data_IF_334648571394
#
_entry.id   IF_334648571394
#
_cell.length_a   1.000
_cell.length_b   1.000
_cell.length_c   1.000
_cell.angle_alpha   90.00
_cell.angle_beta   90.00
_cell.angle_gamma   90.00
#
_symmetry.space_group_name_H-M   'P 1'
#
loop_
_entity.id
_entity.type
_entity.pdbx_description
1 polymer ?
#
# COMPACT_ATOMS: atom_id res chain seq x y z
N UNK A 1 3.18 17.22 16.33
CA UNK A 1 4.22 16.39 15.40
C UNK A 1 3.20 15.69 14.67
N UNK A 2 3.80 15.47 13.51
CA UNK A 2 3.46 15.33 12.16
C UNK A 2 3.20 13.61 12.00
N UNK A 3 2.13 13.14 11.95
CA UNK A 3 2.01 11.50 11.23
C UNK A 3 2.50 10.36 11.78
N UNK A 4 3.16 10.26 13.31
CA UNK A 4 4.32 9.00 13.49
C UNK A 4 3.37 7.83 13.08
N UNK A 5 2.37 8.09 13.76
CA UNK A 5 1.78 6.92 13.90
C UNK A 5 0.52 6.30 12.30
N UNK A 6 1.41 7.30 11.38
CA UNK A 6 0.82 6.94 9.79
C UNK A 6 1.70 6.94 8.80
N UNK A 7 2.90 7.05 8.88
CA UNK A 7 4.09 6.41 8.71
C UNK A 7 4.28 5.42 8.60
N UNK A 8 3.95 4.60 9.84
CA UNK A 8 4.05 2.94 9.53
C UNK A 8 2.45 2.34 8.55
N UNK A 9 1.67 3.07 8.20
CA UNK A 9 0.48 2.98 7.59
C UNK A 9 1.10 3.22 6.42
N UNK A 10 1.54 3.98 5.78
CA UNK A 10 2.62 4.56 4.60
C UNK A 10 3.49 2.80 4.00
N UNK A 11 4.42 2.56 5.52
CA UNK A 11 5.43 1.52 5.34
C UNK A 11 5.10 0.12 5.20
N UNK A 12 3.79 -0.36 6.03
CA UNK A 12 2.44 -1.65 5.11
C UNK A 12 1.96 -1.60 4.26
N UNK A 13 1.89 -0.46 3.44
CA UNK A 13 1.16 -0.17 2.27
C UNK A 13 2.02 -0.46 1.59
N UNK A 14 3.62 0.00 1.78
CA UNK A 14 4.95 0.18 0.79
C UNK A 14 5.23 -1.16 0.95
N UNK A 15 5.36 -1.78 2.12
CA UNK A 15 5.28 -3.60 1.79
C UNK A 15 4.30 -4.74 1.37
N UNK A 16 3.44 -4.04 1.65
CA UNK A 16 2.42 -4.98 0.51
C UNK A 16 2.61 -5.05 -1.04
N UNK A 17 3.15 -3.89 -1.55
CA UNK A 17 3.44 -3.50 -2.59
C UNK A 17 4.40 -4.84 -3.09
N UNK A 18 5.48 -4.18 -2.71
CA UNK A 18 6.41 -5.03 -2.20
C UNK A 18 6.66 -6.34 -2.19
N UNK A 19 5.10 -7.11 -1.61
CA UNK A 19 5.10 -8.84 -1.71
C UNK A 19 5.03 -8.76 -2.73
N UNK A 20 3.88 -7.73 -3.48
CA UNK A 20 3.12 -8.25 -4.81
C UNK A 20 4.01 -8.15 -5.51
N UNK A 21 5.19 -7.20 -6.26
CA UNK A 21 6.10 -6.89 -7.09
C UNK A 21 5.28 -6.17 -7.89
N UNK A 22 4.69 -5.23 -7.34
CA UNK A 22 4.13 -4.03 -8.03
C UNK A 22 4.80 -2.91 -7.70
N UNK A 23 5.02 -2.30 -9.12
CA UNK A 23 6.10 -1.22 -9.56
C UNK A 23 5.12 0.38 -9.37
N UNK A 24 5.24 0.86 -8.82
CA UNK A 24 4.23 1.75 -8.42
C UNK A 24 4.65 2.91 -9.24
N UNK A 25 4.39 3.38 -10.56
CA UNK A 25 4.59 4.59 -10.99
C UNK A 25 4.50 5.80 -10.40
N UNK A 26 3.22 6.14 -10.06
CA UNK A 26 2.81 7.29 -9.59
C UNK A 26 1.22 6.93 -8.71
N UNK A 27 1.93 7.76 -7.32
CA UNK A 27 0.98 7.60 -6.19
C UNK A 27 0.89 9.13 -5.27
N UNK A 28 0.17 9.33 -4.85
CA UNK A 28 -0.11 10.48 -4.04
C UNK A 28 -0.57 9.77 -2.13
N UNK A 29 0.24 10.55 -1.13
CA UNK A 29 0.15 10.39 0.03
C UNK A 29 -0.15 11.29 0.53
N UNK A 30 -1.82 11.56 1.29
CA UNK A 30 -2.01 12.85 1.95
C UNK A 30 -1.74 12.72 3.28
N UNK A 31 -1.56 13.37 3.88
CA UNK A 31 -1.88 13.56 5.62
C UNK A 31 -2.70 14.41 6.76
N UNK A 32 -3.24 15.26 5.59
CA UNK A 32 -4.41 16.58 6.02
C UNK A 32 -5.46 15.90 6.68
N UNK A 33 -5.65 15.78 7.59
CA UNK A 33 -6.80 15.16 8.52
C UNK A 33 -7.10 13.52 8.22
N UNK A 34 -6.34 13.13 7.73
CA UNK A 34 -6.43 11.40 7.70
C UNK A 34 -4.80 10.96 7.22
N UNK A 35 -4.98 9.93 7.13
CA UNK A 35 -4.16 9.14 5.55
C UNK A 35 -4.72 8.83 4.29
N UNK A 36 -4.40 8.99 3.27
CA UNK A 36 -5.13 9.01 1.92
C UNK A 36 -3.67 8.77 1.46
N UNK A 37 -3.86 7.62 0.45
CA UNK A 37 -3.06 6.95 -0.35
C UNK A 37 -3.36 6.52 -1.20
N UNK A 38 -3.55 7.04 -2.53
CA UNK A 38 -3.78 7.05 -3.83
C UNK A 38 -2.47 6.99 -4.90
N UNK A 39 -2.98 5.35 -5.77
CA UNK A 39 -2.03 4.82 -6.92
C UNK A 39 -3.05 5.24 -8.15
N UNK A 40 -2.22 6.10 -8.80
CA UNK A 40 -2.88 6.35 -10.29
C UNK A 40 -2.20 5.68 -11.36
N UNK A 41 -1.08 5.02 -11.14
CA UNK A 41 -0.35 3.83 -12.55
C UNK A 41 0.89 2.78 -11.18
N UNK A 42 0.41 1.86 -11.60
CA UNK A 42 1.19 0.73 -11.03
C UNK A 42 1.47 -0.39 -12.20
N UNK A 43 2.58 -0.89 -12.53
CA UNK A 43 2.81 -2.27 -13.14
C UNK A 43 3.23 -3.50 -12.44
N UNK A 44 2.35 -4.52 -12.54
CA UNK A 44 2.79 -5.41 -12.30
C UNK A 44 4.46 -6.20 -12.50
N UNK A 45 5.56 -6.30 -12.02
CA UNK A 45 6.81 -6.86 -12.42
C UNK A 45 7.44 -8.08 -13.05
N UNK A 46 6.56 -9.15 -12.32
CA UNK A 46 6.21 -10.01 -12.75
C UNK A 46 5.60 -9.94 -14.04
N UNK A 47 6.13 -10.60 -15.32
CA UNK A 47 5.50 -11.39 -16.13
C UNK A 47 5.35 -12.76 -16.46
N UNK A 48 3.29 -12.72 -16.14
CA UNK A 48 2.71 -14.06 -15.95
C UNK A 48 2.79 -14.50 -14.77
N UNK A 49 2.43 -13.53 -13.99
CA UNK A 49 1.78 -13.56 -12.48
C UNK A 49 0.65 -12.42 -12.77
N UNK A 50 -0.65 -12.84 -12.46
CA UNK A 50 -1.64 -11.79 -13.03
C UNK A 50 -2.92 -11.96 -11.58
N UNK A 51 -1.90 -11.03 -10.95
CA UNK A 51 -2.90 -10.66 -9.34
C UNK A 51 -4.14 -9.92 -9.83
N UNK A 52 -5.61 -10.30 -9.36
CA UNK A 52 -6.22 -10.24 -9.60
C UNK A 52 -6.57 -8.65 -8.88
N UNK A 53 -7.66 -8.15 -8.78
CA UNK A 53 -7.59 -6.85 -7.58
C UNK A 53 -8.07 -6.92 -6.40
N UNK A 54 -8.72 -8.23 -6.73
CA UNK A 54 -8.94 -9.21 -5.17
C UNK A 54 -7.69 -9.35 -4.38
N UNK A 55 -6.73 -10.02 -5.02
CA UNK A 55 -5.92 -10.44 -4.04
C UNK A 55 -5.30 -9.19 -4.03
N UNK A 56 -4.66 -8.32 -4.61
CA UNK A 56 -3.78 -7.18 -4.28
C UNK A 56 -4.59 -6.52 -2.93
N UNK A 57 -6.09 -6.37 -3.44
CA UNK A 57 -6.29 -5.71 -2.22
C UNK A 57 -6.67 -6.60 -1.10
N UNK A 58 -6.64 -7.61 -0.66
CA UNK A 58 -6.85 -8.73 0.54
C UNK A 58 -5.25 -8.18 0.82
N UNK A 59 -4.12 -8.28 0.26
CA UNK A 59 -2.69 -8.07 1.10
C UNK A 59 -2.50 -7.04 1.35
N UNK A 60 -2.86 -5.79 0.72
CA UNK A 60 -3.03 -4.46 1.17
C UNK A 60 -3.54 -4.38 2.91
N UNK A 61 -5.25 -4.86 2.74
CA UNK A 61 -6.43 -5.11 3.76
C UNK A 61 -5.49 -5.68 5.24
N UNK A 62 -4.46 -6.69 4.94
CA UNK A 62 -4.02 -7.32 5.54
C UNK A 62 -2.65 -6.76 6.87
N UNK A 63 -1.69 -6.13 5.56
CA UNK A 63 -0.78 -4.95 5.77
C UNK A 63 -1.57 -4.36 6.88
N UNK A 64 -2.25 -3.65 6.08
CA UNK A 64 -2.92 -2.43 6.80
C UNK A 64 -3.37 -2.75 8.62
N UNK A 65 -4.12 -3.90 8.18
CA UNK A 65 -4.76 -4.38 10.11
C UNK A 65 -3.79 -5.00 10.63
N UNK A 66 -2.65 -5.14 10.07
CA UNK A 66 -1.66 -5.65 11.10
C UNK A 66 -0.49 -4.57 12.18
N UNK A 67 -1.51 -3.16 11.26
CA UNK A 67 -0.76 -2.00 12.13
C UNK A 67 -1.86 -1.49 13.32
N UNK A 68 -2.90 -2.22 13.58
CA UNK A 68 -3.92 -1.69 14.82
C UNK A 68 -4.02 -2.42 15.95
N UNK A 69 -2.84 -3.09 16.22
CA UNK A 69 -2.77 -4.42 17.39
C UNK A 69 -1.30 -3.69 18.13
N UNK A 70 -1.24 -2.79 17.97
CA UNK A 70 0.11 -1.99 18.81
C UNK A 70 -0.70 -0.51 19.35
#
# INVERSE_FOLDING_TARGET
MLCESRLDLLCAVMYALDLLEVDVQRATATCCNGFKFDIFQAKQCKDGQLWKPEDIKSVLMLCARGHDLD
#
